data_IF_449200942628
#
_entry.id   IF_449200942628
#
_cell.length_a   1.000
_cell.length_b   1.000
_cell.length_c   1.000
_cell.angle_alpha   90.00
_cell.angle_beta   90.00
_cell.angle_gamma   90.00
#
_symmetry.space_group_name_H-M   'P 1'
#
loop_
_entity.id
_entity.type
_entity.pdbx_description
1 polymer ?
#
# COMPACT_ATOMS: atom_id res chain seq x y z
N UNK A 1 16.04 -11.52 17.76
CA UNK A 1 15.02 -12.03 16.85
C UNK A 1 14.67 -10.45 16.63
N UNK A 2 15.71 -10.34 15.34
CA UNK A 2 15.56 -9.55 14.35
C UNK A 2 14.66 -9.49 13.42
N UNK A 3 13.26 -8.57 13.36
CA UNK A 3 12.53 -8.44 12.34
C UNK A 3 12.93 -7.45 11.23
N UNK A 4 13.47 -8.01 10.46
CA UNK A 4 13.82 -6.42 10.21
C UNK A 4 12.81 -5.91 9.60
N UNK A 5 12.53 -4.42 9.95
CA UNK A 5 12.11 -3.44 9.66
C UNK A 5 11.97 -3.33 8.10
N UNK A 6 11.81 -3.51 7.34
CA UNK A 6 11.04 -3.69 5.73
C UNK A 6 10.28 -2.92 5.84
N UNK A 7 10.48 -1.45 5.18
CA UNK A 7 9.80 -0.16 5.07
C UNK A 7 9.69 -0.35 3.71
N UNK A 8 7.93 0.26 3.18
CA UNK A 8 7.42 0.08 2.21
C UNK A 8 6.48 1.86 1.39
N UNK A 9 7.53 1.51 0.64
CA UNK A 9 7.26 2.99 -0.25
C UNK A 9 6.24 3.14 -1.36
N UNK A 10 5.64 3.73 -1.90
CA UNK A 10 4.31 3.65 -2.66
C UNK A 10 5.29 4.48 -4.13
N UNK A 11 5.68 3.49 -4.88
CA UNK A 11 6.48 4.22 -6.24
C UNK A 11 6.07 4.94 -7.03
N UNK A 12 6.69 6.16 -7.62
CA UNK A 12 6.01 7.45 -8.60
C UNK A 12 5.47 6.85 -10.07
N UNK A 13 5.78 5.84 -10.24
CA UNK A 13 4.99 5.40 -11.33
C UNK A 13 3.44 5.09 -11.15
N UNK A 14 2.49 5.43 -10.21
CA UNK A 14 1.51 5.48 -10.29
C UNK A 14 0.50 6.60 -9.81
N UNK A 15 -0.12 7.04 -10.62
CA UNK A 15 -1.31 7.68 -10.47
C UNK A 15 -2.57 7.64 -9.52
N UNK A 16 -2.50 7.99 -8.27
CA UNK A 16 -3.50 7.87 -7.21
C UNK A 16 -4.88 9.49 -7.64
N UNK A 17 -6.08 8.81 -8.26
CA UNK A 17 -7.23 9.52 -8.98
C UNK A 17 -8.62 9.38 -8.23
N UNK A 18 -9.19 10.83 -7.37
CA UNK A 18 -10.38 9.96 -6.77
C UNK A 18 -11.47 10.64 -8.13
N UNK A 19 -12.41 9.32 -7.96
CA UNK A 19 -13.45 9.03 -8.68
C UNK A 19 -14.69 9.22 -8.11
N UNK A 20 -15.34 10.48 -7.58
CA UNK A 20 -16.67 10.71 -7.42
C UNK A 20 -15.93 10.25 -5.71
N UNK A 21 -16.65 9.23 -5.05
CA UNK A 21 -16.37 8.83 -3.78
C UNK A 21 -15.21 7.85 -3.58
N UNK A 22 -15.02 7.36 -4.46
CA UNK A 22 -14.18 6.16 -4.90
C UNK A 22 -12.32 6.46 -5.69
N UNK A 23 -11.62 6.36 -4.53
CA UNK A 23 -10.31 6.28 -4.52
C UNK A 23 -9.42 5.04 -5.52
N UNK A 24 -8.91 5.40 -6.84
CA UNK A 24 -8.71 4.91 -8.00
C UNK A 24 -6.75 4.72 -8.62
N UNK A 25 -6.13 4.00 -8.24
CA UNK A 25 -4.91 3.99 -8.75
C UNK A 25 -4.86 3.75 -10.10
N UNK A 26 -4.44 4.43 -10.77
CA UNK A 26 -3.92 4.45 -12.55
C UNK A 26 -2.62 4.11 -12.63
N UNK A 27 -2.04 3.01 -13.07
CA UNK A 27 -0.86 2.39 -13.26
C UNK A 27 -0.24 3.49 -14.55
N UNK A 28 0.60 4.38 -14.69
CA UNK A 28 1.42 4.96 -15.78
C UNK A 28 2.46 4.36 -16.56
N UNK A 29 2.45 3.37 -17.30
CA UNK A 29 3.50 2.63 -18.03
C UNK A 29 3.18 1.76 -18.78
N UNK A 30 4.22 0.71 -19.91
CA UNK A 30 3.94 -0.06 -21.01
C UNK A 30 2.78 -1.01 -20.36
N UNK A 31 2.35 -1.46 -18.98
CA UNK A 31 1.55 -1.86 -18.30
C UNK A 31 0.29 -2.12 -18.69
N UNK A 32 -0.24 -1.10 -19.29
CA UNK A 32 -1.74 -0.61 -19.38
C UNK A 32 -2.09 -1.45 -20.94
N UNK A 33 -1.59 -2.04 -21.68
CA UNK A 33 -1.95 -2.96 -22.44
C UNK A 33 -2.23 -4.53 -21.73
N UNK A 34 -1.90 -5.06 -20.56
CA UNK A 34 -2.00 -6.26 -20.44
C UNK A 34 -3.36 -6.03 -19.11
N UNK A 35 -3.03 -5.16 -18.20
CA UNK A 35 -4.00 -4.80 -17.09
C UNK A 35 -5.02 -3.57 -17.91
N UNK A 36 -5.92 -4.13 -17.26
CA UNK A 36 -7.06 -3.00 -17.18
C UNK A 36 -6.74 -1.85 -16.16
N UNK A 37 -5.87 -1.28 -16.53
CA UNK A 37 -5.57 0.09 -16.55
C UNK A 37 -5.59 0.63 -14.89
N UNK A 38 -6.61 0.42 -13.72
CA UNK A 38 -6.78 0.59 -12.80
C UNK A 38 -7.32 -0.31 -11.78
N UNK A 39 -6.96 -0.02 -10.44
CA UNK A 39 -7.39 -0.41 -9.08
C UNK A 39 -7.79 0.25 -8.63
N UNK A 40 -9.08 -0.19 -7.88
CA UNK A 40 -10.05 0.52 -7.12
C UNK A 40 -9.87 0.49 -5.79
N UNK A 41 -9.24 1.44 -5.15
CA UNK A 41 -9.15 1.75 -3.75
C UNK A 41 -10.61 1.77 -2.75
N UNK A 42 -10.24 0.64 -1.85
CA UNK A 42 -11.55 1.02 -0.92
C UNK A 42 -11.18 2.16 0.25
N UNK A 43 -12.15 2.25 1.18
CA UNK A 43 -11.48 3.36 1.67
C UNK A 43 -10.14 3.03 2.83
N UNK A 44 -10.27 1.77 3.12
CA UNK A 44 -9.28 1.11 3.93
C UNK A 44 -7.58 1.32 3.14
N UNK A 45 -7.99 1.08 1.76
CA UNK A 45 -6.68 0.64 0.93
C UNK A 45 -5.88 2.27 0.27
N UNK A 46 -7.19 3.27 0.48
CA UNK A 46 -6.95 4.74 0.18
C UNK A 46 -6.04 5.34 1.30
N UNK A 47 -6.49 4.81 2.41
CA UNK A 47 -5.98 5.75 3.82
C UNK A 47 -4.89 4.69 4.10
N UNK A 48 -3.57 3.43 3.68
CA UNK A 48 -2.69 3.15 3.69
C UNK A 48 -1.88 3.35 2.61
N UNK A 49 -2.74 3.50 1.71
CA UNK A 49 -1.62 4.34 0.72
C UNK A 49 -1.21 5.65 0.89
N UNK A 50 -2.21 6.27 1.41
CA UNK A 50 -1.69 7.91 1.73
C UNK A 50 -0.46 7.43 2.90
N UNK A 51 -0.66 7.34 3.69
CA UNK A 51 0.51 6.60 5.42
C UNK A 51 1.29 6.28 4.10
N UNK A 52 1.73 5.24 3.32
CA UNK A 52 2.88 4.76 2.39
C UNK A 52 3.49 5.71 1.29
N UNK A 53 2.54 7.03 1.68
CA UNK A 53 3.12 7.93 1.11
C UNK A 53 5.11 8.85 1.36
N UNK A 54 4.95 8.12 3.02
CA UNK A 54 6.32 7.87 3.63
C UNK A 54 6.65 6.44 3.71
N UNK A 55 8.06 5.68 4.08
CA UNK A 55 8.48 4.58 4.04
C UNK A 55 7.19 4.40 5.84
N UNK A 56 7.00 3.32 5.33
CA UNK A 56 5.79 3.04 6.69
C UNK A 56 6.32 1.26 6.84
N UNK A 57 6.34 0.36 7.80
CA UNK A 57 6.38 -0.75 8.16
C UNK A 57 5.14 -1.36 8.16
N UNK A 58 5.18 -2.60 7.94
CA UNK A 58 3.69 -3.40 7.81
C UNK A 58 3.28 -2.96 9.45
N UNK A 59 4.11 -3.01 10.24
CA UNK A 59 3.48 -2.90 11.69
C UNK A 59 2.73 -1.46 11.82
N UNK A 60 3.18 -0.54 11.63
CA UNK A 60 3.19 0.99 11.30
C UNK A 60 1.23 0.81 10.86
N UNK A 61 1.25 0.43 9.44
CA UNK A 61 0.18 -0.02 8.73
C UNK A 61 -0.64 -0.60 9.67
N UNK A 62 -0.41 -1.81 9.73
CA UNK A 62 -1.83 -2.70 10.70
C UNK A 62 -2.25 -1.55 11.53
N UNK A 63 -1.53 -0.74 12.77
CA UNK A 63 -1.75 -0.69 13.71
C UNK A 63 -2.23 1.06 13.33
N UNK A 64 -2.10 2.18 12.37
CA UNK A 64 -2.72 2.75 11.74
C UNK A 64 -4.10 2.17 11.03
N UNK A 65 -4.18 0.98 10.85
CA UNK A 65 -5.29 0.64 10.27
C UNK A 65 -6.60 0.39 11.71
N UNK A 66 -6.08 -0.31 12.43
CA UNK A 66 -6.67 -0.34 13.73
C UNK A 66 -7.36 0.65 14.45
N UNK A 67 -6.00 1.55 14.24
CA UNK A 67 -6.73 3.44 15.26
C UNK A 67 -8.02 3.85 14.43
N UNK A 68 -7.77 3.79 13.15
CA UNK A 68 -8.88 4.16 11.92
C UNK A 68 -10.01 3.53 11.79
N UNK A 69 -9.91 2.46 11.85
CA UNK A 69 -11.05 1.69 11.19
C UNK A 69 -11.85 0.58 12.47
N UNK A 70 -11.14 0.77 13.69
CA UNK A 70 -11.83 0.01 14.89
C UNK A 70 -11.45 -1.70 14.38
N UNK A 71 -10.97 -2.17 13.84
CA UNK A 71 -10.65 -3.31 13.67
C UNK A 71 -10.12 -4.26 14.27
N UNK A 72 -10.00 -5.08 14.33
CA UNK A 72 -9.05 -6.42 14.93
C UNK A 72 -7.95 -6.22 14.51
N UNK A 73 -6.29 -6.75 15.57
CA UNK A 73 -5.06 -7.25 15.17
C UNK A 73 -5.29 -8.00 13.97
N UNK A 74 -5.54 -8.74 13.58
CA UNK A 74 -5.35 -9.88 12.44
C UNK A 74 -6.40 -9.47 11.59
N UNK A 75 -7.51 -9.38 11.25
CA UNK A 75 -7.72 -8.66 10.08
C UNK A 75 -7.10 -7.48 9.68
N UNK A 76 -6.45 -6.48 10.25
CA UNK A 76 -5.81 -5.98 9.89
C UNK A 76 -4.63 -6.11 9.11
N UNK A 77 -3.66 -6.90 10.16
CA UNK A 77 -2.34 -7.59 9.40
C UNK A 77 -2.98 -8.37 7.93
N UNK A 78 -4.21 -8.98 7.93
CA UNK A 78 -4.49 -9.35 6.92
C UNK A 78 -4.51 -8.90 5.29
N UNK A 79 -5.52 -7.76 5.99
CA UNK A 79 -5.88 -6.58 4.85
C UNK A 79 -4.35 -5.84 4.46
N UNK A 80 -3.77 -5.62 5.34
CA UNK A 80 -2.43 -4.96 5.07
C UNK A 80 -1.54 -5.82 4.36
N UNK A 81 -1.44 -6.93 4.46
CA UNK A 81 -0.11 -7.92 3.80
C UNK A 81 -1.44 -8.49 2.71
N UNK A 82 -2.48 -8.53 2.34
CA UNK A 82 -2.92 -8.92 1.32
C UNK A 82 -2.76 -7.51 0.13
N UNK A 83 -3.16 -6.07 0.91
CA UNK A 83 -2.47 -5.23 0.01
C UNK A 83 -1.23 -4.55 -0.28
N UNK A 84 -0.17 -4.76 0.55
CA UNK A 84 1.39 -4.80 0.52
C UNK A 84 1.81 -6.24 -0.65
N UNK A 85 0.76 -7.18 -1.08
CA UNK A 85 0.90 -8.33 -2.00
C UNK A 85 0.64 -7.76 -3.18
N UNK A 86 -0.71 -7.47 -2.89
CA UNK A 86 -1.05 -6.76 -4.58
C UNK A 86 -0.50 -5.86 -4.98
N UNK A 87 0.34 -5.07 -4.21
CA UNK A 87 1.15 -3.88 -4.73
C UNK A 87 2.86 -4.21 -5.44
N UNK A 88 3.31 -5.64 -4.87
CA UNK A 88 4.32 -5.96 -5.11
C UNK A 88 3.98 -6.82 -6.42
N UNK A 89 2.94 -7.38 -6.27
CA UNK A 89 2.75 -8.14 -8.00
C UNK A 89 2.53 -6.94 -8.84
N UNK A 90 2.06 -5.84 -8.61
CA UNK A 90 1.84 -4.76 -9.72
C UNK A 90 2.95 -3.81 -9.61
N UNK A 91 4.47 -4.30 -9.19
CA UNK A 91 5.86 -2.99 -8.97
C UNK A 91 5.28 -1.97 -8.38
N UNK A 92 3.77 -1.16 -7.54
CA UNK A 92 3.72 -0.48 -6.96
C UNK A 92 4.50 -0.15 -5.94
N UNK A 93 5.20 -0.59 -5.58
CA UNK A 93 5.68 -0.35 -4.14
C UNK A 93 7.21 -0.98 -4.27
N UNK A 94 7.93 0.03 -3.29
CA UNK A 94 9.47 -0.64 -3.31
C UNK A 94 9.68 -1.01 -2.24
N UNK A 95 10.65 -1.69 -1.66
CA UNK A 95 10.83 -2.25 -0.32
C UNK A 95 12.20 -1.70 0.10
N UNK A 96 12.31 -0.46 1.11
CA UNK A 96 13.37 0.22 1.51
C UNK A 96 14.26 -0.58 2.75
N UNK A 97 15.00 -1.39 2.66
CA UNK A 97 16.10 -1.82 3.34
C UNK A 97 16.69 -0.22 4.61
N UNK A 98 16.66 -0.05 5.26
CA UNK A 98 17.96 1.47 5.99
C UNK A 98 18.80 0.67 6.51
N UNK A 99 19.75 0.40 6.20
CA UNK A 99 20.94 -0.18 6.87
C UNK A 99 21.68 1.20 7.38
N UNK A 100 21.06 1.23 8.85
CA UNK A 100 21.71 1.88 9.73
C UNK A 100 23.09 1.66 9.53
N UNK A 101 23.81 2.71 8.96
CA UNK A 101 25.52 2.67 9.30
C UNK A 101 25.73 3.85 10.10
#
# INVERSE_FOLDING_TARGET
>A
MSIEDKYYQVSEGYLHRKVANNDVLISVGANIANFNGYITLNSTASFLWDVMSTPQSARQLVQALIEEFDVSEETAQQDVEAFLQMLQKESMITECSYEIS
#
